data_IF_977290059029
#
_entry.id   IF_977290059029
#
_cell.length_a   1.000
_cell.length_b   1.000
_cell.length_c   1.000
_cell.angle_alpha   90.00
_cell.angle_beta   90.00
_cell.angle_gamma   90.00
#
_symmetry.space_group_name_H-M   'P 1'
#
loop_
_entity.id
_entity.type
_entity.pdbx_description
1 polymer ?
#
# COMPACT_ATOMS: atom_id res chain seq x y z
N UNK A 1 8.06 1.58 8.12
CA UNK A 1 7.17 2.29 7.31
C UNK A 1 6.30 2.62 8.28
N UNK A 2 5.90 4.03 8.42
CA UNK A 2 4.99 4.93 8.49
C UNK A 2 3.90 5.22 8.03
N UNK A 3 2.41 5.32 8.41
CA UNK A 3 1.20 5.36 7.36
C UNK A 3 0.14 6.48 7.92
N UNK A 4 0.40 7.42 7.82
CA UNK A 4 -0.41 8.58 8.95
C UNK A 4 -2.09 8.31 8.12
N UNK A 5 -3.60 8.05 8.68
CA UNK A 5 -4.72 8.03 8.87
C UNK A 5 -5.14 9.21 8.54
N UNK A 6 -4.81 9.63 7.44
CA UNK A 6 -5.82 10.72 6.45
C UNK A 6 -6.77 10.45 5.90
N UNK A 7 -7.56 9.85 6.29
CA UNK A 7 -8.51 9.43 5.43
C UNK A 7 -9.60 9.16 6.53
N UNK A 8 -10.79 9.74 6.39
CA UNK A 8 -11.97 8.99 7.58
C UNK A 8 -13.14 9.27 6.88
N UNK A 9 -14.04 8.62 7.21
CA UNK A 9 -15.62 8.33 7.22
C UNK A 9 -16.28 9.75 7.61
N UNK A 10 -16.81 10.47 6.92
CA UNK A 10 -17.71 11.52 7.96
C UNK A 10 -18.93 10.54 8.42
N UNK A 11 -20.11 11.61 9.01
CA UNK A 11 -20.82 10.92 9.98
C UNK A 11 -22.09 10.64 8.70
N UNK A 12 -21.63 10.84 7.59
CA UNK A 12 -22.78 10.89 6.24
C UNK A 12 -22.13 9.69 6.04
N UNK A 13 -21.14 8.70 6.31
CA UNK A 13 -20.62 7.81 5.49
C UNK A 13 -19.90 8.39 4.34
N UNK A 14 -19.45 9.63 3.55
CA UNK A 14 -18.28 10.13 2.81
C UNK A 14 -16.85 9.89 3.67
N UNK A 15 -16.34 9.42 2.54
CA UNK A 15 -14.71 9.06 2.32
C UNK A 15 -14.17 10.71 2.03
N UNK A 16 -13.88 11.01 3.17
CA UNK A 16 -13.04 12.66 3.20
C UNK A 16 -10.97 12.25 3.37
N UNK A 17 -10.88 13.32 2.61
CA UNK A 17 -9.37 13.43 3.22
C UNK A 17 -8.82 14.55 4.45
N UNK A 18 -8.41 14.40 5.39
CA UNK A 18 -8.15 15.30 6.18
C UNK A 18 -6.77 16.31 6.07
N UNK A 19 -7.20 17.23 5.13
CA UNK A 19 -6.13 18.54 5.07
C UNK A 19 -5.31 18.98 6.25
N UNK A 20 -5.04 18.60 7.49
CA UNK A 20 -4.43 19.55 8.90
C UNK A 20 -3.20 19.10 8.39
N UNK A 21 -2.17 20.01 8.64
CA UNK A 21 -0.68 19.81 8.44
C UNK A 21 -0.64 18.75 9.57
N UNK A 22 0.65 17.87 9.24
CA UNK A 22 1.22 16.97 9.97
C UNK A 22 2.89 17.86 10.29
N UNK A 23 3.26 18.03 11.03
CA UNK A 23 4.75 17.89 11.35
C UNK A 23 4.53 16.78 11.66
N UNK A 24 6.02 16.35 11.16
CA UNK A 24 7.53 15.78 11.87
C UNK A 24 8.37 15.93 12.31
N UNK A 25 8.57 15.48 13.74
CA UNK A 25 9.64 15.77 14.76
C UNK A 25 10.57 14.74 14.59
N UNK A 26 11.86 14.37 14.03
CA UNK A 26 12.48 13.35 14.00
C UNK A 26 12.86 13.19 16.45
N UNK A 27 12.87 11.87 16.45
CA UNK A 27 13.41 11.58 17.88
C UNK A 27 14.61 10.99 17.81
N UNK A 28 15.53 11.27 17.30
CA UNK A 28 16.94 11.46 16.75
C UNK A 28 17.43 10.06 16.76
N UNK A 29 16.51 9.15 16.76
CA UNK A 29 16.66 7.56 16.40
C UNK A 29 16.50 6.82 15.20
N UNK A 30 15.84 8.08 14.22
CA UNK A 30 15.12 7.04 12.90
C UNK A 30 15.57 8.73 12.30
N UNK A 31 15.95 8.35 10.61
CA UNK A 31 16.33 9.23 9.72
C UNK A 31 15.25 8.94 8.71
N UNK A 32 14.44 10.15 7.68
CA UNK A 32 13.55 10.04 7.29
C UNK A 32 14.48 10.07 6.14
N UNK A 33 13.89 8.40 5.41
CA UNK A 33 14.59 7.71 3.80
C UNK A 33 13.71 8.02 2.28
N UNK A 34 12.21 8.17 2.78
CA UNK A 34 11.76 8.63 2.04
C UNK A 34 10.45 8.89 2.16
N UNK A 35 9.57 9.72 1.34
CA UNK A 35 8.14 9.96 1.40
C UNK A 35 7.25 10.01 0.34
N UNK A 36 6.19 9.65 0.53
CA UNK A 36 5.14 9.35 -0.55
C UNK A 36 4.00 9.97 -0.03
N UNK A 37 3.60 10.85 -1.75
CA UNK A 37 2.57 12.76 -1.04
C UNK A 37 1.32 11.76 -2.40
N UNK A 38 0.29 12.17 -1.29
CA UNK A 38 -0.97 12.00 -2.26
C UNK A 38 -1.58 13.59 -2.28
N UNK A 39 -1.22 14.02 -3.66
CA UNK A 39 -1.28 15.06 -3.88
C UNK A 39 -3.37 15.19 -4.46
N UNK A 40 -3.72 16.43 -4.04
CA UNK A 40 -5.34 16.40 -4.34
C UNK A 40 -6.30 16.54 -3.05
N UNK A 41 -7.87 16.95 -2.99
CA UNK A 41 -8.48 17.20 -2.15
C UNK A 41 -9.24 16.16 -1.90
N UNK A 42 -9.32 15.26 -2.71
CA UNK A 42 -10.62 14.23 -2.72
C UNK A 42 -9.55 12.83 -2.22
N UNK A 43 -10.79 11.70 -1.87
CA UNK A 43 -10.29 10.40 -1.48
C UNK A 43 -10.21 9.34 -2.40
N UNK A 44 -10.60 9.87 -3.71
CA UNK A 44 -10.96 9.19 -4.60
C UNK A 44 -10.31 9.41 -6.27
N UNK A 45 -9.32 10.54 -5.96
CA UNK A 45 -8.85 11.63 -7.05
C UNK A 45 -7.96 11.97 -6.58
N UNK A 46 -6.69 12.18 -7.46
CA UNK A 46 -5.19 13.08 -7.35
C UNK A 46 -4.25 12.24 -7.67
N UNK A 47 -3.35 12.31 -7.46
CA UNK A 47 -1.72 11.80 -7.86
C UNK A 47 -0.90 11.97 -6.98
N UNK A 48 -0.24 10.42 -7.33
CA UNK A 48 0.68 10.24 -6.17
C UNK A 48 2.42 10.34 -6.59
N UNK A 49 3.54 10.98 -5.79
CA UNK A 49 4.43 11.59 -6.26
C UNK A 49 5.42 10.85 -4.91
N UNK A 50 6.21 10.28 -5.17
CA UNK A 50 7.22 10.33 -3.85
C UNK A 50 8.53 10.87 -3.87
N UNK A 51 9.40 10.80 -2.82
CA UNK A 51 10.74 11.40 -2.80
C UNK A 51 11.13 10.72 -2.11
N UNK A 52 12.40 10.43 -2.11
CA UNK A 52 13.65 9.80 -1.62
C UNK A 52 14.87 10.27 -0.95
N UNK A 53 15.48 10.10 -0.13
CA UNK A 53 17.02 10.16 -0.05
C UNK A 53 17.69 9.74 -1.12
N UNK A 54 18.92 10.56 -2.05
CA UNK A 54 19.57 10.07 -3.25
C UNK A 54 20.44 8.79 -2.85
N UNK A 55 20.17 7.93 -3.39
CA UNK A 55 21.37 6.01 -3.04
C UNK A 55 22.74 6.29 -2.66
N UNK A 56 23.77 7.02 -3.43
CA UNK A 56 24.87 6.87 -3.15
C UNK A 56 25.03 8.42 -2.05
N UNK A 57 24.25 8.57 -1.38
CA UNK A 57 24.00 9.45 0.17
C UNK A 57 24.82 8.54 1.23
N UNK A 58 25.45 8.96 1.74
CA UNK A 58 26.63 8.73 2.98
C UNK A 58 25.57 9.29 4.26
N UNK A 59 25.22 8.34 5.16
CA UNK A 59 24.70 8.72 6.23
C UNK A 59 24.76 10.13 7.16
N UNK A 60 26.27 10.65 7.26
CA UNK A 60 26.69 12.22 7.44
C UNK A 60 27.11 12.78 6.02
N UNK A 61 26.83 12.41 4.88
CA UNK A 61 26.31 13.49 3.71
C UNK A 61 25.85 14.65 4.06
N UNK A 62 26.76 15.59 4.41
CA UNK A 62 26.09 17.23 4.17
C UNK A 62 25.07 17.94 3.14
N UNK A 63 25.30 16.71 1.86
CA UNK A 63 25.01 17.83 0.42
C UNK A 63 23.59 17.69 1.24
N UNK A 64 22.49 16.54 1.74
CA UNK A 64 20.75 16.64 1.68
C UNK A 64 20.11 16.66 0.82
N UNK A 65 20.80 15.66 -0.57
CA UNK A 65 20.14 15.18 -1.55
C UNK A 65 19.07 14.45 -1.63
N UNK A 66 17.73 14.96 -2.74
CA UNK A 66 16.80 14.19 -2.30
C UNK A 66 16.35 14.05 -3.83
N UNK A 67 15.80 12.92 -4.37
CA UNK A 67 15.17 12.84 -5.29
C UNK A 67 13.41 12.98 -5.22
N UNK A 68 12.66 13.42 -6.33
CA UNK A 68 11.30 13.34 -6.39
C UNK A 68 11.11 12.63 -7.63
N UNK A 69 10.47 11.77 -7.56
CA UNK A 69 9.68 11.22 -8.32
C UNK A 69 8.46 11.81 -8.67
N UNK A 70 8.22 11.76 -9.91
CA UNK A 70 6.77 12.80 -10.56
C UNK A 70 6.82 12.11 -11.99
N UNK A 71 5.96 10.45 -11.68
CA UNK A 71 5.55 9.97 -13.06
C UNK A 71 6.95 9.68 -13.41
N UNK A 72 7.25 9.94 -14.94
CA UNK A 72 8.34 10.19 -15.51
C UNK A 72 9.67 10.91 -15.36
N UNK A 73 8.94 11.77 -14.34
CA UNK A 73 10.25 12.96 -14.31
C UNK A 73 11.21 12.64 -13.01
N UNK A 74 12.03 12.88 -12.94
CA UNK A 74 12.66 12.58 -11.45
C UNK A 74 13.46 13.96 -11.48
N UNK A 75 13.49 14.34 -10.49
CA UNK A 75 14.30 15.77 -9.94
C UNK A 75 14.90 15.92 -8.77
N UNK A 76 16.21 16.04 -8.67
CA UNK A 76 16.98 16.31 -7.40
C UNK A 76 16.66 17.62 -6.99
N UNK A 77 16.31 18.12 -5.40
CA UNK A 77 16.40 19.05 -4.28
C UNK A 77 16.90 18.54 -3.33
N UNK A 78 16.85 19.66 -2.52
CA UNK A 78 17.60 19.19 -1.18
C UNK A 78 16.49 19.01 -0.35
N UNK A 79 16.68 18.40 1.04
CA UNK A 79 16.07 17.47 1.65
C UNK A 79 14.86 18.92 2.89
N UNK A 80 15.67 19.65 2.95
CA UNK A 80 14.80 21.22 3.43
C UNK A 80 13.82 21.31 2.85
N UNK A 81 14.13 21.60 0.97
CA UNK A 81 13.35 21.89 0.32
C UNK A 81 12.05 20.82 -0.12
N UNK A 82 12.38 19.69 0.17
CA UNK A 82 11.45 18.27 -0.31
C UNK A 82 10.15 18.85 0.94
N UNK A 83 11.02 18.95 1.98
CA UNK A 83 10.32 18.97 3.69
C UNK A 83 9.62 20.32 3.83
N UNK A 84 9.67 21.21 3.12
CA UNK A 84 9.20 22.35 2.93
C UNK A 84 7.86 22.15 2.47
N UNK A 85 8.02 21.36 1.17
CA UNK A 85 6.81 21.88 0.00
C UNK A 85 6.17 20.77 0.59
N UNK A 86 6.55 19.96 1.21
CA UNK A 86 5.15 18.60 1.35
C UNK A 86 4.39 19.02 2.74
N UNK A 87 5.11 19.76 3.50
CA UNK A 87 4.27 20.61 4.76
C UNK A 87 3.29 21.48 5.03
N UNK A 88 3.45 22.10 3.42
CA UNK A 88 2.90 23.73 3.79
C UNK A 88 1.34 23.22 2.59
N UNK A 89 1.50 22.33 1.81
CA UNK A 89 0.26 21.53 0.97
C UNK A 89 -0.74 20.90 1.91
N UNK A 90 -1.87 21.81 2.50
CA UNK A 90 -2.58 20.92 3.31
C UNK A 90 -3.46 20.06 1.80
N UNK A 91 -3.89 20.23 0.96
CA UNK A 91 -3.87 18.77 0.26
C UNK A 91 -3.30 17.66 -0.25
N UNK A 92 -2.26 17.79 0.60
CA UNK A 92 -1.02 16.44 0.26
C UNK A 92 -1.36 15.34 1.79
N UNK A 93 -1.81 14.10 1.28
CA UNK A 93 -1.27 13.02 2.26
C UNK A 93 -0.07 12.54 2.29
N UNK A 94 0.94 12.38 3.86
CA UNK A 94 2.47 12.29 2.84
C UNK A 94 2.31 11.08 4.25
N UNK A 95 2.80 10.34 3.06
CA UNK A 95 3.44 8.84 4.38
C UNK A 95 5.13 9.19 4.32
N UNK A 96 5.27 8.53 5.29
CA UNK A 96 6.85 8.51 5.48
C UNK A 96 7.45 7.31 5.91
N UNK A 97 8.69 6.93 5.52
CA UNK A 97 9.84 5.36 5.32
C UNK A 97 10.66 6.19 6.11
N UNK A 98 11.19 5.23 7.38
CA UNK A 98 11.89 6.14 8.01
C UNK A 98 13.30 4.58 8.30
N UNK A 99 14.27 4.87 7.99
CA UNK A 99 15.77 3.66 8.27
C UNK A 99 16.22 3.59 9.82
N UNK A 100 16.86 3.18 10.38
CA UNK A 100 17.52 3.13 11.47
C UNK A 100 18.86 3.43 10.89
N UNK A 101 19.23 4.11 11.89
CA UNK A 101 20.60 4.91 11.58
C UNK A 101 21.71 3.83 11.89
N UNK A 102 21.66 2.50 12.37
CA UNK A 102 22.73 1.13 12.76
C UNK A 102 23.06 0.50 11.55
N UNK A 103 21.79 0.45 10.84
CA UNK A 103 21.34 -0.55 10.02
C UNK A 103 22.45 -0.15 8.60
N UNK A 104 22.46 1.24 8.21
CA UNK A 104 22.82 1.51 6.92
C UNK A 104 24.62 1.55 7.00
N UNK A 105 25.01 1.47 8.18
CA UNK A 105 26.59 1.05 8.37
C UNK A 105 26.61 -0.28 7.69
N UNK A 106 26.00 -1.59 7.84
CA UNK A 106 26.28 -2.93 7.12
C UNK A 106 25.93 -3.11 5.93
N UNK A 107 25.25 -1.83 5.26
CA UNK A 107 24.94 -2.14 3.54
C UNK A 107 25.92 -1.93 2.83
N UNK A 108 27.29 -1.39 3.03
CA UNK A 108 27.84 -0.63 2.54
C UNK A 108 29.02 -1.41 2.00
N UNK A 109 28.82 -2.56 2.14
CA UNK A 109 30.24 -3.42 1.06
C UNK A 109 29.59 -4.92 0.21
N UNK A 110 28.89 -4.95 0.31
CA UNK A 110 27.99 -5.77 -1.18
C UNK A 110 26.62 -5.74 -1.56
N UNK A 111 26.09 -4.86 -2.47
CA UNK A 111 24.91 -5.30 -2.97
C UNK A 111 24.59 -4.17 -3.70
N UNK A 112 24.19 -4.20 -5.01
CA UNK A 112 23.84 -4.16 -5.79
C UNK A 112 23.10 -5.49 -5.78
N UNK A 113 21.31 -5.08 -4.97
CA UNK A 113 19.93 -4.95 -6.33
C UNK A 113 18.89 -4.59 -5.45
N UNK A 114 17.90 -3.77 -6.69
CA UNK A 114 16.80 -4.13 -6.26
C UNK A 114 16.00 -4.41 -5.69
N UNK A 115 14.96 -3.41 -5.02
CA UNK A 115 14.02 -4.91 -4.24
C UNK A 115 12.36 -3.66 -4.25
N UNK A 116 12.41 -2.25 -4.86
CA UNK A 116 11.08 -1.77 -4.80
C UNK A 116 10.01 -2.29 -6.10
N UNK A 117 10.32 -2.83 -7.26
CA UNK A 117 9.97 -3.92 -7.98
C UNK A 117 9.38 -5.04 -7.69
N UNK A 118 10.62 -5.88 -6.72
CA UNK A 118 10.25 -7.23 -6.55
C UNK A 118 9.68 -7.79 -5.29
N UNK A 119 9.17 -7.08 -4.24
CA UNK A 119 8.52 -6.72 -3.08
C UNK A 119 6.89 -6.39 -3.78
N UNK A 120 7.04 -5.45 -4.38
CA UNK A 120 5.55 -5.21 -4.90
C UNK A 120 5.06 -6.17 -6.25
N UNK A 121 6.05 -6.71 -7.02
CA UNK A 121 5.34 -8.10 -7.88
C UNK A 121 5.09 -9.34 -6.87
N UNK A 122 6.04 -9.76 -5.54
CA UNK A 122 5.59 -10.63 -4.45
C UNK A 122 4.35 -10.11 -3.67
N UNK A 123 4.02 -8.81 -3.43
CA UNK A 123 2.30 -8.55 -3.01
C UNK A 123 1.51 -8.85 -4.03
N UNK A 124 1.55 -8.63 -5.53
CA UNK A 124 0.96 -8.84 -6.83
C UNK A 124 0.79 -10.42 -6.84
N UNK A 125 1.73 -11.08 -6.86
CA UNK A 125 1.94 -12.38 -6.76
C UNK A 125 0.51 -13.29 -5.66
N UNK A 126 1.26 -12.91 -4.46
CA UNK A 126 0.99 -13.31 -3.04
C UNK A 126 -0.75 -12.77 -2.78
N UNK A 127 -1.00 -11.72 -3.56
CA UNK A 127 -2.95 -11.12 -4.04
C UNK A 127 -3.35 -12.11 -5.03
N UNK A 128 -3.05 -12.28 -6.19
CA UNK A 128 -3.46 -13.45 -7.15
C UNK A 128 -3.59 -14.91 -6.70
N UNK A 129 -2.69 -15.30 -6.14
CA UNK A 129 -2.72 -16.40 -5.58
C UNK A 129 -3.74 -16.78 -4.65
N UNK A 130 -3.91 -15.69 -3.75
CA UNK A 130 -5.05 -15.73 -2.46
C UNK A 130 -6.34 -15.36 -3.51
N UNK A 131 -6.80 -14.89 -4.24
CA UNK A 131 -7.57 -14.67 -5.32
C UNK A 131 -8.04 -15.94 -6.17
N UNK A 132 -7.19 -16.75 -6.32
CA UNK A 132 -6.89 -17.71 -7.04
C UNK A 132 -7.73 -18.81 -6.02
N UNK A 133 -7.12 -19.23 -5.03
CA UNK A 133 -7.39 -19.61 -3.62
C UNK A 133 -9.32 -19.76 -3.02
N UNK A 134 -9.58 -18.39 -3.30
CA UNK A 134 -10.61 -18.18 -3.01
C UNK A 134 -11.96 -18.32 -4.13
N UNK A 135 -11.51 -18.31 -5.48
CA UNK A 135 -12.28 -18.69 -6.29
C UNK A 135 -12.29 -20.07 -6.51
N UNK A 136 -11.62 -20.91 -6.13
CA UNK A 136 -11.30 -22.52 -6.24
C UNK A 136 -12.52 -23.00 -4.96
N UNK A 137 -12.29 -22.16 -3.66
CA UNK A 137 -13.29 -22.85 -2.34
C UNK A 137 -14.84 -22.28 -3.18
N UNK A 138 -14.80 -21.29 -3.89
CA UNK A 138 -16.26 -20.92 -4.00
C UNK A 138 -17.09 -21.93 -4.80
N UNK A 139 -16.05 -22.52 -5.99
CA UNK A 139 -16.56 -23.27 -6.65
C UNK A 139 -16.70 -25.24 -6.06
N UNK A 140 -15.96 -25.05 -5.13
CA UNK A 140 -16.07 -26.63 -4.44
C UNK A 140 -17.35 -26.34 -3.38
N UNK A 141 -17.85 -25.36 -3.25
CA UNK A 141 -18.95 -24.98 -2.08
C UNK A 141 -20.07 -24.93 -2.78
N UNK A 142 -20.44 -24.45 -4.15
CA UNK A 142 -21.37 -24.97 -5.22
C UNK A 142 -21.56 -25.90 -6.09
N UNK A 143 -20.56 -27.09 -5.73
CA UNK A 143 -20.29 -28.45 -6.52
C UNK A 143 -20.94 -28.90 -5.27
N UNK A 144 -21.11 -28.58 -4.22
CA UNK A 144 -21.27 -28.88 -2.57
C UNK A 144 -23.19 -28.80 -2.82
N UNK A 145 -23.17 -27.61 -2.69
CA UNK A 145 -24.65 -27.06 -2.78
C UNK A 145 -25.56 -28.10 -4.15
N UNK A 146 -25.24 -27.68 -5.11
CA UNK A 146 -25.43 -28.63 -6.49
C UNK A 146 -26.29 -30.25 -6.40
N UNK A 147 -24.90 -30.89 -5.40
CA UNK A 147 -25.23 -31.97 -5.15
C UNK A 147 -25.89 -32.58 -4.34
N UNK A 148 -26.50 -31.60 -3.26
CA UNK A 148 -27.37 -32.06 -2.57
C UNK A 148 -28.68 -31.37 -2.85
N UNK A 149 -28.57 -30.25 -3.74
CA UNK A 149 -30.17 -30.04 -4.34
C UNK A 149 -30.31 -31.64 -5.27
N UNK A 150 -29.43 -32.47 -5.98
CA UNK A 150 -29.44 -33.41 -6.84
C UNK A 150 -29.91 -34.37 -6.09
N UNK A 151 -29.63 -34.80 -4.91
CA UNK A 151 -30.19 -35.76 -4.30
C UNK A 151 -31.57 -35.58 -3.16
N UNK A 152 -31.43 -34.22 -3.14
CA UNK A 152 -33.25 -33.45 -2.36
C UNK A 152 -34.30 -34.04 -3.58
N UNK A 153 -33.82 -33.86 -5.29
CA UNK A 153 -34.61 -33.74 -5.91
C UNK A 153 -34.89 -35.54 -6.04
N UNK A 154 -33.81 -36.68 -6.11
CA UNK A 154 -33.90 -37.82 -6.21
C UNK A 154 -34.60 -38.52 -4.94
N UNK A 155 -34.68 -37.54 -4.03
CA UNK A 155 -35.51 -38.40 -2.86
C UNK A 155 -36.84 -37.89 -3.14
N UNK A 156 -36.89 -37.24 -3.20
CA UNK A 156 -38.75 -36.57 -3.42
C UNK A 156 -39.16 -37.31 -4.66
N UNK A 157 -38.49 -37.42 -5.74
CA UNK A 157 -39.06 -38.46 -6.63
C UNK A 157 -39.19 -39.72 -6.37
N UNK A 158 -38.81 -40.62 -5.15
CA UNK A 158 -39.03 -41.54 -4.99
C UNK A 158 -39.85 -41.57 -4.25
N UNK A 159 -40.11 -40.77 -3.18
CA UNK A 159 -41.29 -40.24 -1.70
C UNK A 159 -42.58 -40.57 -2.47
N UNK A 160 -42.67 -40.07 -3.72
CA UNK A 160 -43.96 -39.52 -4.75
C UNK A 160 -44.43 -41.44 -5.50
N UNK A 161 -42.94 -41.78 -6.10
CA UNK A 161 -43.52 -43.24 -6.22
C UNK A 161 -43.95 -44.40 -5.56
N UNK A 162 -44.08 -44.15 -4.01
CA UNK A 162 -44.58 -44.90 -3.02
C UNK A 162 -45.59 -44.92 -2.57
N UNK A 163 -46.25 -43.33 -2.72
CA UNK A 163 -47.52 -42.76 -2.34
C UNK A 163 -48.35 -43.31 -3.37
N UNK A 164 -48.01 -43.84 -4.42
CA UNK A 164 -49.29 -44.39 -5.99
C UNK A 164 -49.25 -45.76 -6.06
N UNK A 165 -48.52 -46.28 -5.20
CA UNK A 165 -48.94 -48.18 -5.14
C UNK A 165 -49.88 -48.55 -4.03
#
# INVERSE_FOLDING_TARGET
MLQPKRFCYTSFLQLEKLQYPVQYVGDGWYSLVSIISHLGSGAQQGHYVSDGVHPDMELDDPTDRWLIYYDAEVTELQGASVCEQRQHNAERRVTYEFGKRAERMQDHKTNIPYSCGQTLLKISQEKDEEKKAEISRQEREKEKIEKEDRKRRDVNSREMSVQSS
#
